data_IF_626822538964
#
_entry.id   IF_626822538964
#
_cell.length_a   1.000
_cell.length_b   1.000
_cell.length_c   1.000
_cell.angle_alpha   90.00
_cell.angle_beta   90.00
_cell.angle_gamma   90.00
#
_symmetry.space_group_name_H-M   'P 1'
#
loop_
_entity.id
_entity.type
_entity.pdbx_description
1 polymer ?
#
# COMPACT_ATOMS: atom_id res chain seq x y z
N UNK A 1 -31.27 0.98 -7.43
CA UNK A 1 -30.24 -0.58 -7.04
C UNK A 1 -28.54 0.46 -7.17
N UNK A 2 -27.83 1.31 -6.40
CA UNK A 2 -26.68 1.75 -6.68
C UNK A 2 -25.64 0.62 -6.79
N UNK A 3 -24.67 0.62 -7.94
CA UNK A 3 -23.63 -0.40 -8.34
C UNK A 3 -23.22 -0.65 -7.11
N UNK A 4 -22.69 -1.71 -6.70
CA UNK A 4 -21.72 -2.70 -5.79
C UNK A 4 -20.64 -2.53 -5.77
N UNK A 5 -20.17 -1.22 -5.32
CA UNK A 5 -18.94 -0.40 -5.31
C UNK A 5 -17.72 -2.04 -4.89
N UNK A 6 -17.04 -2.33 -6.03
CA UNK A 6 -15.90 -3.46 -5.44
C UNK A 6 -14.80 -2.90 -4.50
N UNK A 7 -14.93 -3.47 -3.49
CA UNK A 7 -14.27 -3.59 -2.13
C UNK A 7 -12.50 -2.94 -2.89
N UNK A 8 -12.10 -1.74 -1.75
CA UNK A 8 -10.57 -1.54 -2.33
C UNK A 8 -10.06 -2.67 -2.31
N UNK A 9 -8.65 -2.35 -2.69
CA UNK A 9 -7.47 -3.75 -2.32
C UNK A 9 -7.55 -3.35 -0.52
N UNK A 10 -7.48 -2.60 0.48
CA UNK A 10 -7.12 -2.28 1.18
C UNK A 10 -8.48 -3.45 2.39
N UNK A 11 -9.96 -3.21 1.83
CA UNK A 11 -11.10 -3.36 2.11
C UNK A 11 -10.81 -4.94 2.45
N UNK A 12 -10.16 -5.87 1.44
CA UNK A 12 -9.74 -7.14 0.83
C UNK A 12 -9.74 -7.96 2.53
N UNK A 13 -7.98 -7.35 3.34
CA UNK A 13 -7.89 -7.42 4.29
C UNK A 13 -9.03 -7.32 5.44
N UNK A 14 -10.01 -6.97 5.40
CA UNK A 14 -10.81 -6.00 6.59
C UNK A 14 -9.81 -4.97 7.21
N UNK A 15 -9.48 -4.17 6.54
CA UNK A 15 -8.31 -2.80 6.97
C UNK A 15 -9.25 -1.57 7.07
N UNK A 16 -8.85 -0.87 8.03
CA UNK A 16 -9.59 0.59 7.89
C UNK A 16 -8.47 1.36 6.47
N UNK A 17 -8.81 2.05 5.72
CA UNK A 17 -8.18 2.89 5.08
C UNK A 17 -6.62 3.80 5.71
N UNK A 18 -5.51 4.08 5.57
CA UNK A 18 -5.17 4.99 5.90
C UNK A 18 -5.85 6.62 6.08
N UNK A 19 -5.08 7.42 6.70
CA UNK A 19 -5.79 8.76 6.66
C UNK A 19 -5.51 9.54 5.03
N UNK A 20 -6.44 10.54 4.69
CA UNK A 20 -6.28 11.31 3.92
C UNK A 20 -5.54 10.68 2.74
N UNK A 21 -4.76 11.31 1.45
CA UNK A 21 -4.91 10.69 0.72
C UNK A 21 -3.60 9.64 0.27
N UNK A 22 -3.11 9.19 1.77
CA UNK A 22 -2.41 8.01 2.01
C UNK A 22 -2.95 6.44 2.10
N UNK A 23 -4.25 6.70 2.24
CA UNK A 23 -5.13 5.49 1.43
C UNK A 23 -4.83 5.24 0.34
N UNK A 24 -4.34 6.03 -0.61
CA UNK A 24 -4.26 5.49 -2.24
C UNK A 24 -3.01 4.52 -1.98
N UNK A 25 -1.79 5.00 -1.31
CA UNK A 25 -0.41 4.26 -0.95
C UNK A 25 -1.14 2.79 -0.52
N UNK A 26 -1.84 3.11 0.51
CA UNK A 26 -1.84 1.69 0.96
C UNK A 26 -2.68 0.66 0.44
N UNK A 27 -3.72 1.28 -0.55
CA UNK A 27 -4.60 0.36 -1.69
C UNK A 27 -3.39 0.12 -2.46
N UNK A 28 -2.49 1.03 -3.18
CA UNK A 28 -1.17 0.37 -3.89
C UNK A 28 -0.90 -1.33 -3.53
N UNK A 29 -0.08 -0.71 -2.02
CA UNK A 29 0.61 -1.84 -1.44
C UNK A 29 0.08 -3.22 -1.47
N UNK A 30 -1.52 -3.33 -1.05
CA UNK A 30 -2.55 -4.46 -0.52
C UNK A 30 -3.11 -5.02 -2.20
N UNK A 31 -2.87 -4.75 -3.30
CA UNK A 31 -2.87 -4.99 -4.24
C UNK A 31 -2.50 -6.47 -4.56
N UNK A 32 -1.46 -6.61 -4.14
CA UNK A 32 -0.28 -7.86 -4.19
C UNK A 32 -0.98 -9.22 -4.06
N UNK A 33 -0.66 -10.43 -4.53
CA UNK A 33 -0.81 -11.39 -4.17
C UNK A 33 -0.72 -12.25 -2.90
N UNK A 34 -1.68 -12.68 -2.43
CA UNK A 34 -1.31 -13.39 -0.68
C UNK A 34 -1.92 -15.01 -1.40
N UNK A 35 -1.16 -15.94 -1.56
CA UNK A 35 -1.78 -17.07 -1.70
C UNK A 35 -2.02 -17.98 -0.59
N UNK A 36 -1.09 -18.07 0.87
CA UNK A 36 -2.28 -18.39 1.54
C UNK A 36 -3.28 -18.10 2.10
N UNK A 37 -4.19 -16.99 1.34
CA UNK A 37 -5.60 -16.25 1.96
C UNK A 37 -5.89 -16.74 0.04
N UNK A 38 -5.93 -16.91 -1.20
CA UNK A 38 -6.31 -17.26 -2.25
C UNK A 38 -6.48 -15.92 -2.98
N UNK A 39 -5.95 -14.99 -2.41
CA UNK A 39 -6.47 -13.66 -3.15
C UNK A 39 -5.03 -12.81 -4.13
N UNK A 40 -5.88 -13.02 -5.28
CA UNK A 40 -5.20 -12.36 -6.67
C UNK A 40 -4.06 -11.44 -6.45
N UNK A 41 -3.00 -11.17 -7.31
CA UNK A 41 -2.84 -9.80 -7.69
C UNK A 41 -3.91 -8.79 -8.49
N UNK A 42 -3.84 -7.97 -8.02
CA UNK A 42 -4.92 -6.99 -8.51
C UNK A 42 -4.73 -5.78 -9.89
N UNK A 43 -3.12 -6.18 -10.12
CA UNK A 43 -2.79 -5.54 -10.95
C UNK A 43 -1.91 -6.04 -11.63
N UNK A 44 -1.88 -7.78 -11.94
CA UNK A 44 -1.77 -8.70 -12.67
C UNK A 44 -1.40 -8.53 -14.21
N UNK A 45 -2.37 -7.73 -14.30
CA UNK A 45 -2.44 -7.53 -15.90
C UNK A 45 -3.34 -5.80 -16.21
N UNK A 46 -3.39 -5.49 -17.10
CA UNK A 46 -4.06 -4.09 -17.73
C UNK A 46 -5.78 -4.72 -17.27
N UNK A 47 -5.98 -5.63 -17.11
CA UNK A 47 -7.54 -5.94 -17.52
C UNK A 47 -8.11 -5.82 -15.64
N UNK A 48 -7.31 -6.53 -14.65
CA UNK A 48 -7.27 -6.44 -13.65
C UNK A 48 -7.08 -4.89 -12.56
N UNK A 49 -6.06 -4.50 -13.47
CA UNK A 49 -5.13 -3.08 -12.97
C UNK A 49 -6.63 -1.95 -13.22
N UNK A 50 -7.34 -1.93 -14.36
CA UNK A 50 -8.19 -1.18 -14.55
C UNK A 50 -9.50 -1.21 -13.64
N UNK A 51 -9.88 -2.52 -13.73
CA UNK A 51 -10.76 -2.78 -12.54
C UNK A 51 -10.86 -2.24 -11.21
N UNK A 52 -9.14 -2.14 -10.74
CA UNK A 52 -8.87 -1.85 -9.28
C UNK A 52 -9.17 -0.31 -9.53
N UNK A 53 -8.46 0.14 -10.48
CA UNK A 53 -7.78 1.62 -10.35
C UNK A 53 -9.48 2.82 -10.65
N UNK A 54 -10.53 2.20 -12.02
CA UNK A 54 -11.38 2.96 -12.67
C UNK A 54 -10.93 3.54 -13.77
N UNK A 55 -10.00 3.82 -14.65
CA UNK A 55 -9.30 3.85 -15.69
C UNK A 55 -9.14 2.73 -16.65
N UNK A 56 -8.57 3.39 -17.89
CA UNK A 56 -7.93 2.43 -18.95
C UNK A 56 -6.58 2.31 -18.82
N UNK A 57 -5.96 0.61 -18.46
CA UNK A 57 -4.88 0.45 -18.18
C UNK A 57 -4.61 -0.74 -18.68
N UNK A 58 -2.97 -0.07 -19.25
CA UNK A 58 -2.37 -1.44 -20.70
C UNK A 58 -1.95 -2.52 -19.35
N UNK A 59 -1.45 -3.64 -19.90
CA UNK A 59 -0.07 -4.68 -19.39
C UNK A 59 1.28 -3.92 -19.16
N UNK A 60 1.65 -3.02 -19.86
CA UNK A 60 2.60 -2.33 -19.28
C UNK A 60 2.45 -1.07 -18.10
N UNK A 61 1.25 -0.74 -18.42
CA UNK A 61 0.83 0.52 -17.19
C UNK A 61 0.54 -0.36 -16.17
N UNK A 62 0.26 -2.05 -15.96
CA UNK A 62 0.36 -2.72 -14.92
C UNK A 62 1.47 -2.98 -14.41
N UNK A 63 2.53 -4.19 -15.28
CA UNK A 63 3.99 -3.91 -15.30
C UNK A 63 4.57 -2.68 -14.26
N UNK A 64 4.33 -1.70 -14.81
CA UNK A 64 4.70 0.02 -13.97
C UNK A 64 4.15 0.20 -12.64
N UNK A 65 3.05 -0.49 -12.57
CA UNK A 65 2.25 -0.46 -11.10
C UNK A 65 3.17 -1.27 -10.39
N UNK A 66 3.25 -2.76 -10.88
CA UNK A 66 4.04 -3.72 -9.78
C UNK A 66 5.44 -3.29 -9.53
N UNK A 67 5.96 -2.56 -10.51
CA UNK A 67 7.14 -1.68 -9.94
C UNK A 67 7.36 -0.77 -9.20
N UNK A 68 6.37 -0.08 -9.32
CA UNK A 68 6.20 1.16 -8.13
C UNK A 68 5.92 0.57 -6.77
N UNK A 69 4.82 -0.41 -6.71
CA UNK A 69 4.74 -0.86 -5.71
C UNK A 69 5.46 -1.52 -5.23
N UNK A 70 6.66 -2.47 -5.53
CA UNK A 70 8.09 -2.29 -5.05
C UNK A 70 8.83 -1.70 -4.20
N UNK A 71 9.13 -0.24 -5.20
CA UNK A 71 9.43 1.21 -4.81
C UNK A 71 8.86 1.62 -3.31
N UNK A 72 7.70 1.79 -3.06
CA UNK A 72 7.24 2.43 -1.97
C UNK A 72 7.27 0.89 -1.79
N UNK A 73 7.18 -0.40 -1.16
CA UNK A 73 7.25 -1.68 -0.21
C UNK A 73 9.39 -1.19 0.62
N UNK A 74 9.48 -0.92 -0.56
CA UNK A 74 11.48 -0.58 -0.31
C UNK A 74 11.66 0.52 0.71
N UNK A 75 10.73 1.41 0.51
CA UNK A 75 10.34 2.78 0.75
C UNK A 75 10.01 2.96 2.49
N UNK A 76 9.17 2.05 2.48
CA UNK A 76 8.55 1.51 4.12
C UNK A 76 9.55 1.01 5.07
N UNK A 77 10.67 -0.17 4.00
CA UNK A 77 11.55 -0.93 4.57
C UNK A 77 12.74 -0.14 5.10
N UNK A 78 12.62 1.53 4.24
CA UNK A 78 13.89 2.13 5.27
C UNK A 78 15.05 1.81 3.89
N UNK A 79 14.62 0.78 2.64
CA UNK A 79 15.85 0.60 1.67
C UNK A 79 16.12 1.73 1.01
N UNK A 80 17.15 2.03 0.69
CA UNK A 80 17.72 2.83 -0.68
C UNK A 80 18.14 2.66 -1.66
N UNK A 81 16.96 2.84 -2.47
CA UNK A 81 16.88 2.06 -3.97
C UNK A 81 16.52 3.33 -4.81
N UNK A 82 17.27 3.22 -5.75
CA UNK A 82 16.90 4.33 -7.33
C UNK A 82 15.32 4.60 -7.38
N UNK A 83 14.56 5.19 -7.40
CA UNK A 83 13.30 6.09 -7.55
C UNK A 83 13.47 6.90 -8.67
N UNK A 84 12.60 6.22 -9.70
CA UNK A 84 12.19 6.92 -11.12
C UNK A 84 11.55 8.17 -10.69
N UNK A 85 12.14 9.77 -11.16
CA UNK A 85 11.80 11.02 -10.52
C UNK A 85 10.32 10.78 -11.43
N UNK A 86 9.58 11.48 -10.69
CA UNK A 86 7.66 11.68 -11.33
C UNK A 86 7.96 13.68 -11.00
N UNK A 87 6.60 13.96 -12.04
CA UNK A 87 6.75 15.03 -12.05
C UNK A 87 4.84 15.54 -11.34
N UNK A 88 4.64 16.52 -10.82
CA UNK A 88 3.74 16.64 -9.89
C UNK A 88 3.79 18.27 -10.20
N UNK A 89 2.33 18.79 -10.31
CA UNK A 89 2.06 20.25 -10.78
C UNK A 89 1.43 21.21 -8.74
N UNK A 90 2.38 21.98 -8.81
CA UNK A 90 1.53 23.25 -7.34
C UNK A 90 0.79 23.99 -8.71
N UNK A 91 -0.67 23.56 -7.73
CA UNK A 91 -1.60 24.42 -7.90
C UNK A 91 -2.49 25.45 -7.19
N UNK A 92 -2.13 26.57 -7.49
CA UNK A 92 -2.81 27.45 -6.91
C UNK A 92 -4.34 27.51 -6.61
N UNK A 93 -5.03 27.22 -5.62
CA UNK A 93 -6.33 27.68 -5.80
C UNK A 93 -6.95 29.26 -5.32
N UNK A 94 -7.89 29.69 -5.86
CA UNK A 94 -8.32 30.97 -5.34
C UNK A 94 -8.35 32.04 -4.06
N UNK A 95 -8.56 30.80 -2.93
CA UNK A 95 -8.46 30.65 -1.19
C UNK A 95 -7.43 30.82 -0.46
N UNK A 96 -6.16 31.14 -1.78
CA UNK A 96 -4.69 30.90 -1.42
C UNK A 96 -4.18 29.63 -1.19
N UNK A 97 -4.83 28.82 -1.20
CA UNK A 97 -4.15 27.43 -0.63
C UNK A 97 -3.67 27.12 -1.90
N UNK A 98 -2.63 25.93 -1.69
CA UNK A 98 -1.37 24.89 -3.04
C UNK A 98 -2.11 23.96 -2.89
N UNK A 99 -2.36 22.63 -3.83
CA UNK A 99 -2.21 21.51 -3.78
C UNK A 99 -1.30 20.99 -4.79
N UNK A 100 -1.42 19.78 -4.14
CA UNK A 100 -0.41 19.17 -5.44
C UNK A 100 -1.26 18.41 -6.84
N UNK A 101 -1.01 18.50 -7.39
CA UNK A 101 -1.85 17.57 -8.58
C UNK A 101 -0.63 16.60 -9.56
N UNK A 102 -1.34 15.39 -9.31
CA UNK A 102 -0.21 14.53 -9.87
C UNK A 102 -0.82 14.90 -11.52
N UNK A 103 0.11 14.39 -12.65
CA UNK A 103 0.11 14.95 -13.89
C UNK A 103 0.85 13.17 -14.51
N UNK A 104 0.92 13.38 -15.78
CA UNK A 104 0.63 11.89 -16.95
C UNK A 104 -0.72 11.32 -16.96
N UNK A 105 -0.74 10.24 -17.35
CA UNK A 105 -2.05 8.87 -18.05
C UNK A 105 -1.30 8.11 -17.17
N UNK A 106 -2.05 7.17 -16.76
CA UNK A 106 -2.42 5.54 -16.77
C UNK A 106 -1.39 5.77 -15.50
N UNK A 107 -0.43 4.68 -16.06
CA UNK A 107 0.43 4.30 -14.43
C UNK A 107 1.42 5.47 -14.13
N UNK A 108 1.81 6.51 -15.31
CA UNK A 108 2.51 8.14 -14.69
C UNK A 108 1.60 8.35 -13.86
N UNK A 109 0.18 8.65 -14.46
CA UNK A 109 -0.76 9.32 -13.16
C UNK A 109 -0.59 8.80 -12.14
N UNK A 110 -0.94 7.57 -11.69
CA UNK A 110 -0.85 6.99 -10.96
C UNK A 110 0.17 7.32 -9.95
N UNK A 111 1.60 6.74 -10.15
CA UNK A 111 2.61 7.08 -10.02
C UNK A 111 3.06 8.30 -8.90
N UNK A 112 2.63 9.76 -10.12
CA UNK A 112 2.76 11.07 -9.78
C UNK A 112 1.97 11.11 -8.26
N UNK A 113 0.56 10.50 -8.38
CA UNK A 113 -0.16 10.95 -7.07
C UNK A 113 0.54 9.80 -6.16
N UNK A 114 0.87 8.32 -6.38
CA UNK A 114 1.56 7.85 -5.05
C UNK A 114 2.54 8.42 -4.51
N UNK A 115 3.69 9.42 -5.22
CA UNK A 115 4.76 9.93 -4.61
C UNK A 115 4.41 11.56 -3.50
N UNK A 116 3.05 11.79 -4.94
CA UNK A 116 2.81 13.57 -3.88
C UNK A 116 2.19 12.75 -2.79
N UNK A 117 1.89 11.76 -2.26
CA UNK A 117 0.59 11.48 -1.22
C UNK A 117 2.00 10.93 0.03
N UNK A 118 2.69 10.37 -0.51
CA UNK A 118 3.98 9.62 0.30
C UNK A 118 4.61 11.34 0.73
N UNK A 119 4.98 11.91 -0.16
CA UNK A 119 5.35 13.62 0.27
C UNK A 119 4.81 14.26 1.19
N UNK A 120 3.57 14.50 1.10
CA UNK A 120 2.87 14.82 2.27
C UNK A 120 2.73 14.05 3.45
N UNK A 121 2.69 12.29 3.38
CA UNK A 121 2.31 11.79 4.52
C UNK A 121 4.08 11.82 5.11
N UNK A 122 5.23 12.35 4.95
CA UNK A 122 6.33 12.17 5.36
C UNK A 122 6.45 13.94 6.41
N UNK A 123 5.97 14.87 5.15
CA UNK A 123 5.56 16.14 5.93
C UNK A 123 5.39 16.24 7.30
N UNK A 124 3.80 15.47 7.02
CA UNK A 124 3.27 15.24 8.03
C UNK A 124 3.55 14.21 9.43
N UNK A 125 4.39 13.91 9.01
CA UNK A 125 5.28 12.66 9.96
C UNK A 125 3.68 11.43 9.99
N UNK A 126 3.71 11.26 9.34
CA UNK A 126 2.06 10.01 9.41
C UNK A 126 2.69 8.91 8.59
N UNK A 127 4.04 9.27 7.51
CA UNK A 127 4.38 8.04 6.65
C UNK A 127 5.02 6.58 7.64
N UNK A 128 5.57 7.03 8.69
CA UNK A 128 6.05 5.95 9.44
C UNK A 128 5.23 4.92 10.24
N UNK A 129 3.61 5.37 9.85
CA UNK A 129 2.93 4.66 10.63
C UNK A 129 2.13 3.89 9.88
N UNK A 130 2.83 3.87 8.17
CA UNK A 130 2.40 3.09 7.25
C UNK A 130 3.33 1.50 7.71
N UNK A 131 2.63 0.85 7.39
CA UNK A 131 3.46 -0.46 7.92
C UNK A 131 3.43 -1.61 6.92
N UNK A 132 4.01 -2.86 6.95
CA UNK A 132 3.98 -3.98 6.50
C UNK A 132 3.74 -4.88 7.32
N UNK A 133 2.76 -5.91 7.56
CA UNK A 133 2.71 -6.79 8.75
C UNK A 133 3.91 -7.74 8.62
N UNK A 134 4.59 -8.29 9.80
CA UNK A 134 5.55 -8.60 10.36
C UNK A 134 5.30 -10.37 9.97
N UNK A 135 3.91 -10.96 9.76
CA UNK A 135 3.74 -12.34 9.28
C UNK A 135 4.12 -12.15 7.69
N UNK A 136 4.90 -13.05 7.54
CA UNK A 136 5.93 -12.91 5.81
C UNK A 136 4.53 -13.70 4.77
N UNK A 137 3.56 -14.43 5.62
CA UNK A 137 2.57 -14.99 4.89
C UNK A 137 1.34 -14.38 4.19
N UNK A 138 1.10 -13.47 5.03
CA UNK A 138 0.47 -11.80 4.83
C UNK A 138 1.25 -10.64 4.20
N UNK A 139 1.39 -9.99 4.70
CA UNK A 139 2.31 -8.71 3.93
C UNK A 139 1.29 -7.40 3.76
N UNK A 140 0.61 -8.02 4.31
CA UNK A 140 -0.68 -6.92 4.12
C UNK A 140 -0.29 -5.15 4.50
N UNK A 141 0.04 -4.20 3.95
CA UNK A 141 -0.32 -2.87 4.20
C UNK A 141 -0.94 -2.48 5.25
N UNK A 142 -0.78 -1.71 6.06
CA UNK A 142 -1.58 -1.24 7.68
C UNK A 142 -1.30 -0.31 8.12
N UNK A 143 -2.15 1.11 8.69
CA UNK A 143 -1.83 2.47 9.60
C UNK A 143 -1.72 1.77 10.65
N UNK A 144 -0.28 1.90 11.34
CA UNK A 144 -0.54 1.71 12.74
C UNK A 144 -1.56 3.09 13.55
N UNK A 145 -2.31 2.63 14.30
CA UNK A 145 -3.18 3.65 14.54
C UNK A 145 -2.90 3.63 16.56
N UNK A 146 -2.02 3.12 16.79
CA UNK A 146 -1.41 2.76 18.35
C UNK A 146 -0.98 3.92 19.05
N UNK A 147 -1.11 4.64 19.81
CA UNK A 147 -0.45 5.38 20.46
C UNK A 147 1.02 5.75 19.99
N UNK A 148 2.04 4.79 20.09
CA UNK A 148 2.80 4.58 20.38
C UNK A 148 4.10 4.04 19.34
N UNK A 149 2.85 4.24 17.98
CA UNK A 149 3.56 3.59 16.60
C UNK A 149 3.87 2.28 17.04
N UNK A 150 4.10 1.37 17.46
CA UNK A 150 4.54 0.21 18.35
C UNK A 150 3.80 -1.32 17.43
N UNK A 151 2.69 -0.81 16.91
CA UNK A 151 2.02 -2.15 16.09
C UNK A 151 3.19 -3.00 15.16
N UNK A 152 3.13 -4.12 14.61
CA UNK A 152 3.72 -4.78 13.65
C UNK A 152 2.83 -6.00 13.03
N UNK A 153 1.82 -6.05 13.28
CA UNK A 153 0.81 -6.85 13.12
C UNK A 153 -0.35 -6.00 12.45
N UNK A 154 -0.75 -6.47 11.31
CA UNK A 154 -2.27 -5.59 10.93
C UNK A 154 -2.98 -6.19 11.81
N UNK A 155 -3.45 -7.62 12.70
CA UNK A 155 -4.46 -8.04 13.20
C UNK A 155 -3.40 -8.88 14.08
N UNK A 156 -3.33 -8.80 15.68
CA UNK A 156 -2.71 -9.52 16.63
C UNK A 156 -3.25 -10.80 16.71
N UNK A 157 -4.68 -10.88 16.53
CA UNK A 157 -5.42 -12.07 17.00
C UNK A 157 -5.32 -12.99 15.92
N UNK A 158 -5.14 -12.82 14.87
CA UNK A 158 -4.52 -13.68 13.54
C UNK A 158 -3.08 -13.78 13.40
N UNK A 159 -2.39 -12.35 12.78
CA UNK A 159 -1.17 -12.20 12.54
C UNK A 159 -0.25 -12.81 13.87
N UNK A 160 -0.46 -12.02 14.80
CA UNK A 160 0.73 -11.92 16.02
C UNK A 160 0.42 -13.55 16.74
N UNK A 161 -0.99 -13.98 16.92
CA UNK A 161 -0.82 -15.55 16.93
C UNK A 161 0.03 -16.48 16.61
N UNK A 162 -0.37 -16.64 15.32
CA UNK A 162 0.62 -17.31 14.33
C UNK A 162 2.02 -17.35 14.44
N UNK A 163 2.42 -15.92 14.32
CA UNK A 163 4.16 -15.46 14.21
C UNK A 163 4.71 -16.29 15.78
N UNK A 164 3.59 -15.96 17.17
CA UNK A 164 4.47 -16.28 18.08
C UNK A 164 4.22 -17.63 18.34
N UNK A 165 3.06 -18.93 18.00
CA UNK A 165 3.22 -20.24 17.66
C UNK A 165 4.54 -20.58 16.86
N UNK A 166 4.60 -20.05 15.86
CA UNK A 166 5.97 -20.60 14.83
C UNK A 166 7.39 -20.44 15.74
N UNK A 167 7.80 -18.84 16.46
CA UNK A 167 8.22 -18.91 17.04
C UNK A 167 8.46 -20.26 18.64
N UNK A 168 7.35 -20.45 19.17
CA UNK A 168 7.54 -20.90 20.40
C UNK A 168 7.76 -22.39 19.94
N UNK A 169 6.98 -23.09 18.31
CA UNK A 169 7.56 -24.38 18.10
C UNK A 169 9.37 -24.32 17.70
N UNK A 170 9.71 -23.57 17.33
CA UNK A 170 10.62 -23.13 16.72
C UNK A 170 12.10 -23.36 18.21
N UNK A 171 11.48 -22.45 19.22
CA UNK A 171 12.81 -22.50 20.41
C UNK A 171 12.33 -24.46 21.06
N UNK A 172 10.98 -24.64 20.70
CA UNK A 172 11.05 -26.18 21.35
C UNK A 172 11.83 -27.24 20.87
N UNK A 173 12.12 -27.11 19.14
CA UNK A 173 12.70 -28.09 18.24
C UNK A 173 14.41 -27.64 18.25
N UNK A 174 15.10 -26.31 19.17
CA UNK A 174 16.33 -26.02 19.05
C UNK A 174 16.75 -26.64 20.45
N UNK A 175 15.85 -27.02 21.11
CA UNK A 175 16.50 -27.75 22.78
C UNK A 175 16.25 -28.83 22.84
N UNK A 176 16.05 -29.56 21.57
CA UNK A 176 15.89 -31.18 21.65
C UNK A 176 17.29 -31.34 20.51
#
# INVERSE_FOLDING_TARGET
MSPSRLPSPTERFRLAPAPDGLSVVQDLLNTRAIAPYGLPDLIADGDTASATWGERLSDDDAATLRALRADVEAAIAGELAPIPAVTVELVPDSDGSVRLSPTGTGADYIASQIWAEVLLAQQADTWRRLKRCKNEACGSAFYDRSRNNSGVWHDVKTCGNVANLRASRARKKAQV
#
